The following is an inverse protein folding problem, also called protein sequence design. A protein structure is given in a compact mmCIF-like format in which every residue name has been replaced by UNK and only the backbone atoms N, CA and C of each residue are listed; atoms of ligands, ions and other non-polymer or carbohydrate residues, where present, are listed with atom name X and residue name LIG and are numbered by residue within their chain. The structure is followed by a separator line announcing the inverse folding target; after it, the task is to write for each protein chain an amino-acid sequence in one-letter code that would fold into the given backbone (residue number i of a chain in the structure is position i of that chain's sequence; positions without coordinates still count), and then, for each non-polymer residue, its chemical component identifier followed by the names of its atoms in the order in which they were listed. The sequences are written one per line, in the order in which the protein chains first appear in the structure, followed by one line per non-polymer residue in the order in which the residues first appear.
data_IF_338262889490
#
_entry.id   IF_338262889490
#
_cell.length_a   1.000
_cell.length_b   1.000
_cell.length_c   1.000
_cell.angle_alpha   90.00
_cell.angle_beta   90.00
_cell.angle_gamma   90.00
#
_symmetry.space_group_name_H-M   'P 1'
#
loop_
_entity.id
_entity.type
_entity.pdbx_description
1 polymer ?
#
# COMPACT_ATOMS: atom_id res chain seq x y z
N UNK A 1 -5.36 -54.63 51.59
CA UNK A 1 -3.68 -55.09 51.45
C UNK A 1 -3.10 -54.08 51.98
N UNK A 2 -2.42 -53.78 53.24
CA UNK A 2 -1.76 -54.68 53.71
C UNK A 2 -0.63 -54.63 53.28
N UNK A 3 0.47 -54.37 53.77
CA UNK A 3 1.66 -54.08 54.91
C UNK A 3 2.64 -52.68 55.03
N UNK A 4 2.64 -51.75 55.83
CA UNK A 4 4.15 -51.93 57.03
C UNK A 4 5.11 -52.44 56.51
N UNK A 5 6.17 -51.70 56.85
CA UNK A 5 7.12 -52.13 58.05
C UNK A 5 8.31 -50.87 57.36
N UNK A 6 8.39 -49.83 58.66
CA UNK A 6 8.99 -49.40 59.59
C UNK A 6 10.22 -49.32 59.79
N UNK A 7 10.93 -48.04 60.09
CA UNK A 7 12.30 -47.71 60.86
C UNK A 7 13.23 -47.77 60.80
N UNK A 8 14.33 -47.21 61.47
CA UNK A 8 14.48 -46.36 62.62
C UNK A 8 15.30 -45.13 62.86
N UNK A 9 15.43 -44.55 63.56
CA UNK A 9 15.62 -43.55 64.06
C UNK A 9 17.40 -43.57 64.78
N UNK A 10 18.36 -42.66 64.20
CA UNK A 10 19.67 -42.26 65.75
C UNK A 10 19.60 -40.85 65.51
N UNK A 11 19.02 -40.17 66.61
CA UNK A 11 19.38 -38.78 66.87
C UNK A 11 20.97 -38.82 67.46
N UNK A 12 21.66 -37.80 67.17
CA UNK A 12 23.11 -37.11 67.60
C UNK A 12 23.15 -35.81 67.17
N UNK A 13 22.79 -34.69 68.44
CA UNK A 13 23.22 -33.64 68.73
C UNK A 13 24.63 -33.47 68.74
N UNK A 14 25.22 -32.38 67.47
CA UNK A 14 26.50 -31.47 67.80
C UNK A 14 26.58 -29.95 67.08
N UNK A 15 26.92 -29.16 68.09
CA UNK A 15 27.09 -27.87 67.91
C UNK A 15 28.29 -27.68 67.37
N UNK A 16 28.41 -26.58 65.89
CA UNK A 16 29.35 -25.47 66.12
C UNK A 16 29.75 -25.09 64.54
N UNK A 17 30.37 -23.92 64.27
CA UNK A 17 30.80 -23.16 63.60
C UNK A 17 30.13 -22.60 62.42
N UNK A 18 29.51 -21.33 62.29
CA UNK A 18 29.14 -20.49 61.15
C UNK A 18 30.91 -20.12 60.61
N UNK A 19 31.31 -20.92 59.71
CA UNK A 19 32.18 -20.11 58.76
C UNK A 19 31.69 -19.64 57.46
N UNK A 20 31.90 -18.52 57.49
CA UNK A 20 31.80 -17.63 56.20
C UNK A 20 32.89 -17.89 55.37
N UNK A 21 32.84 -19.23 54.19
CA UNK A 21 33.46 -19.57 53.33
C UNK A 21 32.98 -18.19 52.19
N UNK A 22 33.36 -17.22 51.74
CA UNK A 22 33.57 -16.65 50.33
C UNK A 22 34.13 -17.22 49.17
N UNK A 23 32.74 -18.44 48.83
CA UNK A 23 33.04 -19.22 47.62
C UNK A 23 33.12 -17.75 46.92
N UNK A 24 34.52 -17.53 46.15
CA UNK A 24 35.38 -16.58 45.36
C UNK A 24 34.77 -17.73 43.83
N UNK A 25 33.60 -17.64 43.19
CA UNK A 25 32.73 -17.40 42.05
C UNK A 25 34.38 -17.20 40.87
N UNK A 26 35.68 -17.91 40.95
CA UNK A 26 35.93 -17.62 39.81
C UNK A 26 35.53 -18.56 38.83
N UNK A 27 34.93 -17.08 38.04
CA UNK A 27 34.29 -17.31 36.69
C UNK A 27 35.32 -17.92 35.62
N UNK A 28 35.14 -19.14 35.28
CA UNK A 28 35.57 -19.68 34.37
C UNK A 28 35.20 -19.27 32.80
N UNK A 29 36.09 -18.16 32.94
CA UNK A 29 36.30 -17.98 30.90
C UNK A 29 36.88 -19.15 30.91
N UNK A 30 35.45 -19.56 29.59
CA UNK A 30 35.74 -20.35 28.95
C UNK A 30 36.45 -20.04 27.43
N UNK A 31 37.54 -20.78 27.50
CA UNK A 31 38.24 -19.68 25.84
C UNK A 31 37.45 -20.41 25.41
N UNK A 32 37.43 -18.29 24.19
CA UNK A 32 36.53 -18.90 23.42
C UNK A 32 36.92 -20.17 21.85
N UNK A 33 36.28 -20.67 22.25
CA UNK A 33 35.80 -22.11 21.23
C UNK A 33 36.41 -21.56 19.93
N UNK A 34 37.37 -22.27 19.99
CA UNK A 34 37.84 -21.59 18.04
C UNK A 34 37.22 -21.72 17.08
N UNK A 35 36.65 -20.90 15.85
CA UNK A 35 35.98 -21.05 15.44
C UNK A 35 36.16 -22.31 14.58
N UNK A 36 34.54 -23.56 14.11
CA UNK A 36 34.88 -24.36 13.42
C UNK A 36 35.57 -24.14 12.00
N UNK A 37 35.85 -25.34 11.67
CA UNK A 37 36.11 -25.44 10.23
C UNK A 37 35.43 -24.70 8.90
N UNK A 38 35.98 -23.66 8.15
CA UNK A 38 34.80 -23.14 7.18
C UNK A 38 34.06 -21.95 7.90
N UNK A 39 34.37 -21.47 9.17
CA UNK A 39 33.80 -20.56 9.98
C UNK A 39 34.58 -19.06 9.85
N UNK A 40 34.15 -18.21 10.02
CA UNK A 40 35.07 -16.90 10.37
C UNK A 40 34.49 -15.64 11.66
N UNK A 41 34.72 -15.23 12.22
CA UNK A 41 34.84 -14.50 13.19
C UNK A 41 33.61 -13.09 12.70
N UNK A 42 32.75 -13.11 13.17
CA UNK A 42 31.22 -11.96 13.08
C UNK A 42 32.47 -10.51 13.16
N UNK A 43 32.32 -9.80 12.18
CA UNK A 43 32.74 -8.25 12.42
C UNK A 43 32.44 -7.19 13.26
N UNK A 44 31.33 -7.54 14.32
CA UNK A 44 30.83 -7.23 15.42
C UNK A 44 29.74 -8.40 16.05
N UNK A 45 30.25 -8.25 17.69
CA UNK A 45 29.85 -9.27 18.35
C UNK A 45 30.47 -9.89 18.79
N UNK A 46 30.34 -11.24 19.46
CA UNK A 46 30.85 -12.14 19.77
C UNK A 46 30.32 -13.90 18.93
N UNK A 47 30.81 -14.71 18.49
CA UNK A 47 30.27 -15.42 17.42
C UNK A 47 31.30 -15.54 16.37
N UNK A 48 30.37 -16.87 15.68
CA UNK A 48 30.88 -16.85 13.94
C UNK A 48 30.38 -17.03 12.78
N UNK A 49 30.36 -16.69 12.12
CA UNK A 49 29.89 -16.91 10.41
C UNK A 49 30.40 -18.00 9.83
N UNK A 50 29.66 -18.81 8.93
CA UNK A 50 30.44 -19.64 7.93
C UNK A 50 30.65 -18.57 6.57
N UNK A 51 32.08 -19.14 5.94
CA UNK A 51 32.58 -18.39 5.39
C UNK A 51 31.74 -18.76 4.17
N UNK A 52 31.40 -17.61 3.04
CA UNK A 52 31.06 -18.09 1.58
C UNK A 52 31.09 -19.30 1.20
N UNK A 53 30.03 -19.93 0.86
CA UNK A 53 30.02 -21.46 -0.32
C UNK A 53 29.61 -22.38 1.58
N UNK A 54 29.49 -21.81 2.87
CA UNK A 54 29.22 -22.54 3.59
C UNK A 54 28.23 -22.04 4.25
N UNK A 55 27.12 -23.47 4.99
CA UNK A 55 26.24 -23.18 5.67
C UNK A 55 25.79 -23.32 7.15
N UNK A 56 25.50 -22.70 8.07
CA UNK A 56 25.60 -23.57 9.44
C UNK A 56 24.69 -24.17 9.55
N UNK A 57 25.51 -25.82 9.76
CA UNK A 57 24.28 -26.63 10.74
C UNK A 57 24.84 -26.65 12.31
N UNK A 58 24.34 -26.62 13.00
CA UNK A 58 24.74 -26.76 14.73
C UNK A 58 26.17 -25.88 14.73
N UNK A 59 27.04 -26.62 15.19
CA UNK A 59 28.07 -26.03 15.53
C UNK A 59 29.37 -26.38 14.35
N UNK A 60 28.65 -27.08 12.92
CA UNK A 60 29.80 -26.79 11.92
C UNK A 60 29.30 -25.93 10.53
N UNK A 61 30.41 -25.39 9.99
CA UNK A 61 29.87 -25.23 8.79
C UNK A 61 30.49 -26.22 7.25
N UNK A 62 29.05 -26.24 6.71
CA UNK A 62 28.82 -27.49 5.64
C UNK A 62 28.89 -26.86 4.26
N UNK A 63 29.67 -27.42 3.60
CA UNK A 63 29.56 -27.00 2.12
C UNK A 63 28.27 -27.00 1.53
N UNK A 64 27.81 -25.89 1.08
CA UNK A 64 26.54 -25.65 0.05
C UNK A 64 26.86 -26.59 -1.14
N UNK A 65 25.84 -27.43 -1.67
CA UNK A 65 25.74 -28.25 -2.28
C UNK A 65 25.10 -27.52 -3.55
N UNK A 66 25.75 -26.93 -4.33
CA UNK A 66 25.23 -26.12 -5.29
C UNK A 66 24.76 -27.08 -6.78
N UNK A 67 23.38 -27.09 -6.92
CA UNK A 67 22.79 -28.02 -8.35
C UNK A 67 22.70 -27.29 -9.65
N UNK A 68 23.18 -28.19 -10.39
CA UNK A 68 23.20 -27.84 -11.84
C UNK A 68 22.05 -26.45 -12.09
N UNK A 69 22.53 -25.63 -12.73
CA UNK A 69 22.21 -24.13 -13.17
C UNK A 69 22.04 -23.39 -11.98
N UNK A 70 22.50 -23.50 -11.05
CA UNK A 70 22.64 -22.61 -9.61
C UNK A 70 23.75 -21.63 -9.56
N UNK A 71 23.71 -20.84 -8.90
CA UNK A 71 25.38 -20.29 -8.33
C UNK A 71 24.99 -19.77 -6.65
N UNK A 72 26.45 -19.92 -6.18
CA UNK A 72 26.14 -19.22 -4.70
C UNK A 72 26.04 -17.45 -4.86
N UNK A 73 25.14 -17.98 -3.61
CA UNK A 73 24.27 -16.41 -2.85
C UNK A 73 25.06 -15.85 -1.76
N UNK A 74 25.25 -14.59 -1.64
CA UNK A 74 26.05 -14.38 0.07
C UNK A 74 24.98 -14.48 1.24
N UNK A 75 23.91 -14.51 1.35
CA UNK A 75 22.77 -15.08 2.03
C UNK A 75 23.52 -16.28 2.93
N UNK A 76 23.68 -15.50 4.66
CA UNK A 76 24.07 -16.33 5.55
C UNK A 76 23.00 -17.25 5.82
N UNK A 77 21.59 -17.06 5.79
CA UNK A 77 20.41 -17.52 5.95
C UNK A 77 20.04 -18.48 4.44
N UNK A 78 18.78 -18.94 4.66
CA UNK A 78 18.75 -20.10 3.69
C UNK A 78 19.46 -21.20 3.17
N UNK A 79 19.31 -21.48 1.80
CA UNK A 79 19.94 -22.93 0.98
C UNK A 79 21.45 -22.18 0.52
N UNK A 80 21.51 -21.19 0.16
CA UNK A 80 22.85 -20.76 -0.20
C UNK A 80 23.34 -20.69 -1.18
N UNK A 81 22.22 -21.16 -1.86
CA UNK A 81 22.07 -20.84 -3.38
C UNK A 81 21.12 -20.57 -4.31
N UNK A 82 20.93 -19.87 -5.53
CA UNK A 82 19.97 -19.31 -6.35
C UNK A 82 19.63 -20.10 -7.63
N UNK A 83 18.83 -20.13 -8.50
CA UNK A 83 18.86 -20.85 -10.09
C UNK A 83 19.79 -19.34 -10.66
N UNK A 84 20.36 -20.19 -11.55
CA UNK A 84 20.50 -19.12 -12.88
C UNK A 84 19.27 -19.06 -13.62
N UNK A 85 19.60 -17.16 -14.01
CA UNK A 85 18.55 -16.95 -14.59
C UNK A 85 17.61 -17.89 -16.09
N UNK A 86 16.63 -17.56 -16.48
CA UNK A 86 15.92 -19.23 -16.94
C UNK A 86 15.58 -20.16 -16.00
N UNK A 87 15.93 -20.51 -14.93
CA UNK A 87 15.59 -21.72 -14.19
C UNK A 87 14.95 -21.40 -12.91
N UNK A 88 14.03 -22.25 -12.79
CA UNK A 88 12.72 -22.34 -11.33
C UNK A 88 13.43 -23.59 -10.35
N UNK A 89 13.28 -22.84 -9.08
CA UNK A 89 13.46 -23.86 -7.79
C UNK A 89 12.16 -25.11 -8.04
N UNK A 90 13.04 -26.19 -7.75
CA UNK A 90 11.96 -27.57 -8.16
C UNK A 90 12.57 -28.37 -6.95
N UNK A 91 12.26 -28.14 -5.57
CA UNK A 91 13.14 -29.09 -4.48
C UNK A 91 14.53 -28.45 -4.71
N UNK A 92 15.80 -29.22 -4.18
CA UNK A 92 16.84 -29.17 -4.36
C UNK A 92 17.75 -28.88 -5.96
N UNK A 93 16.34 -28.62 -6.89
CA UNK A 93 17.59 -28.51 -7.71
C UNK A 93 16.86 -27.44 -8.53
N UNK A 94 17.49 -26.85 -9.31
CA UNK A 94 17.08 -25.77 -10.28
C UNK A 94 16.72 -26.23 -11.82
N UNK A 95 15.46 -26.52 -12.10
CA UNK A 95 14.75 -26.68 -13.53
C UNK A 95 14.73 -25.42 -14.72
N UNK A 96 14.38 -25.61 -15.89
CA UNK A 96 14.27 -24.80 -16.90
C UNK A 96 12.81 -24.33 -16.62
N UNK A 97 12.51 -23.01 -17.05
CA UNK A 97 11.37 -22.45 -16.53
C UNK A 97 10.68 -22.37 -18.24
N UNK A 98 9.56 -23.66 -18.07
CA UNK A 98 8.80 -23.50 -19.33
C UNK A 98 8.23 -22.41 -19.86
N UNK A 99 9.08 -21.73 -20.87
CA UNK A 99 8.16 -20.97 -21.83
C UNK A 99 7.21 -21.11 -22.76
N UNK A 100 6.20 -20.89 -22.52
CA UNK A 100 4.59 -20.82 -23.70
C UNK A 100 4.88 -20.14 -24.53
N UNK A 101 4.40 -20.30 -25.61
CA UNK A 101 4.37 -19.59 -26.89
C UNK A 101 3.72 -18.31 -26.66
N UNK A 102 4.42 -16.81 -27.76
CA UNK A 102 3.78 -15.81 -27.22
C UNK A 102 4.25 -15.39 -25.76
N UNK A 103 5.14 -15.89 -25.36
CA UNK A 103 5.94 -15.36 -23.91
C UNK A 103 7.66 -15.26 -23.66
N UNK A 104 7.86 -14.46 -22.98
CA UNK A 104 9.27 -14.28 -22.82
C UNK A 104 9.84 -14.31 -21.18
N UNK A 105 10.80 -15.03 -20.99
CA UNK A 105 11.76 -14.94 -19.68
C UNK A 105 11.30 -13.77 -19.11
N UNK A 106 10.52 -13.55 -18.03
CA UNK A 106 10.96 -12.25 -16.89
C UNK A 106 12.01 -11.47 -17.15
N UNK A 107 12.84 -10.40 -17.43
CA UNK A 107 13.34 -9.58 -17.57
C UNK A 107 14.17 -9.22 -16.06
N UNK A 108 13.79 -9.57 -15.15
CA UNK A 108 14.01 -9.48 -13.40
C UNK A 108 15.15 -10.52 -13.67
N UNK A 109 14.00 -11.71 -13.32
CA UNK A 109 14.66 -12.55 -11.99
C UNK A 109 15.18 -13.85 -13.17
N UNK A 110 13.85 -13.67 -14.54
CA UNK A 110 13.88 -15.10 -14.78
C UNK A 110 13.53 -16.89 -14.46
N UNK A 111 13.02 -15.99 -13.11
CA UNK A 111 12.36 -17.62 -12.87
C UNK A 111 11.28 -17.74 -13.06
N UNK A 112 10.60 -16.84 -13.85
CA UNK A 112 9.02 -16.92 -14.49
C UNK A 112 8.79 -16.00 -15.75
N UNK A 113 7.67 -16.31 -16.54
CA UNK A 113 7.67 -15.75 -17.85
C UNK A 113 6.56 -14.77 -17.75
N UNK A 114 6.47 -13.86 -19.08
CA UNK A 114 5.43 -12.82 -18.91
C UNK A 114 4.98 -12.79 -20.82
N UNK A 115 3.99 -12.64 -21.01
CA UNK A 115 3.30 -12.60 -22.26
C UNK A 115 3.87 -11.07 -22.96
N UNK A 116 3.95 -11.94 -24.57
CA UNK A 116 4.72 -10.03 -25.49
C UNK A 116 3.40 -9.53 -25.26
N UNK A 117 3.95 -8.34 -25.71
CA UNK A 117 3.26 -7.36 -25.97
C UNK A 117 2.18 -7.77 -27.17
N UNK A 118 0.71 -7.84 -26.73
CA UNK A 118 -0.14 -8.03 -27.42
C UNK A 118 -0.93 -9.49 -27.17
N UNK A 119 -0.60 -9.92 -25.84
CA UNK A 119 -1.20 -11.23 -25.46
C UNK A 119 -1.32 -10.94 -23.80
N UNK A 120 -2.31 -11.80 -23.37
CA UNK A 120 -2.59 -11.43 -22.15
C UNK A 120 -2.17 -13.31 -21.32
N UNK A 121 -1.73 -13.33 -20.02
CA UNK A 121 -2.01 -14.75 -19.43
C UNK A 121 -2.98 -15.17 -19.54
N UNK A 122 -3.39 -16.01 -19.96
CA UNK A 122 -4.53 -17.06 -19.55
C UNK A 122 -4.11 -18.89 -19.34
N UNK A 123 -4.49 -19.12 -18.18
CA UNK A 123 -4.12 -20.45 -17.51
C UNK A 123 -2.53 -20.40 -17.69
N UNK A 124 -1.91 -21.66 -18.35
CA UNK A 124 -0.63 -21.69 -18.96
C UNK A 124 -0.19 -21.02 -20.22
N UNK A 125 -0.59 -20.55 -20.79
CA UNK A 125 -0.65 -19.91 -21.88
C UNK A 125 -0.44 -18.22 -21.98
N UNK A 126 -0.22 -17.83 -23.65
CA UNK A 126 -0.50 -16.56 -23.67
C UNK A 126 -1.62 -15.92 -24.84
N UNK A 127 -2.70 -15.80 -24.53
CA UNK A 127 -3.52 -16.00 -25.35
C UNK A 127 -3.55 -14.53 -26.26
N UNK A 128 -3.77 -14.32 -27.49
CA UNK A 128 -4.03 -12.94 -27.92
C UNK A 128 -5.17 -11.62 -27.33
N UNK A 129 -4.71 -10.92 -27.71
CA UNK A 129 -5.77 -10.08 -27.23
C UNK A 129 -6.08 -9.23 -28.55
N UNK A 130 -7.48 -10.01 -28.63
CA UNK A 130 -8.22 -9.15 -29.66
C UNK A 130 -8.78 -7.82 -29.27
N UNK A 131 -8.41 -6.99 -29.74
CA UNK A 131 -8.56 -5.21 -29.83
C UNK A 131 -9.71 -5.14 -30.93
N UNK A 132 -10.96 -4.35 -30.16
CA UNK A 132 -12.21 -3.72 -30.94
C UNK A 132 -11.77 -3.10 -31.77
N UNK A 133 -12.93 -2.55 -32.89
CA UNK A 133 -12.69 -1.17 -33.58
C UNK A 133 -12.88 0.54 -32.42
N UNK A 134 -12.12 1.12 -33.16
CA UNK A 134 -11.84 2.12 -32.27
C UNK A 134 -11.29 1.82 -30.59
N UNK A 135 -10.14 1.05 -30.84
CA UNK A 135 -9.35 0.61 -29.77
C UNK A 135 -7.71 0.58 -30.10
N UNK A 136 -7.00 0.93 -28.94
CA UNK A 136 -5.57 0.13 -29.62
C UNK A 136 -5.16 -0.56 -27.89
N UNK A 137 -3.91 -1.15 -28.45
CA UNK A 137 -2.98 -2.37 -27.18
C UNK A 137 -2.70 -1.54 -26.41
N UNK A 138 -3.09 -1.41 -25.02
CA UNK A 138 -2.79 -0.96 -23.67
C UNK A 138 -1.53 -2.00 -23.32
N UNK A 139 -0.45 -0.91 -22.67
CA UNK A 139 0.08 -1.38 -21.69
C UNK A 139 -0.10 -1.69 -20.06
N UNK A 140 -1.47 -1.04 -19.66
CA UNK A 140 -2.02 -1.05 -19.22
C UNK A 140 -2.27 -2.35 -18.38
N UNK A 141 -2.02 -2.11 -16.78
CA UNK A 141 -2.29 -3.48 -15.93
C UNK A 141 -4.00 -3.94 -16.18
N UNK A 142 -5.02 -3.29 -16.84
CA UNK A 142 -6.39 -3.77 -16.71
C UNK A 142 -6.25 -4.67 -17.89
N UNK A 143 -7.43 -5.73 -16.91
CA UNK A 143 -7.95 -7.03 -17.52
C UNK A 143 -8.01 -6.89 -19.12
N UNK A 144 -8.63 -6.01 -19.78
CA UNK A 144 -8.76 -6.01 -21.08
C UNK A 144 -7.79 -5.76 -21.97
N UNK A 145 -6.65 -5.23 -21.58
CA UNK A 145 -5.27 -5.22 -22.67
C UNK A 145 -5.26 -4.18 -23.91
N UNK A 146 -6.32 -2.87 -24.25
CA UNK A 146 -6.82 -2.42 -24.93
C UNK A 146 -7.72 -1.49 -24.14
N UNK A 147 -7.63 -0.39 -24.67
CA UNK A 147 -7.64 1.62 -24.43
C UNK A 147 -8.60 1.81 -26.07
N UNK A 148 -9.03 2.39 -25.24
CA UNK A 148 -10.36 2.90 -26.28
C UNK A 148 -9.66 4.51 -27.18
N UNK A 149 -9.39 4.27 -28.34
CA UNK A 149 -9.98 5.55 -28.63
C UNK A 149 -9.93 6.98 -28.05
N UNK A 150 -9.30 8.12 -28.26
CA UNK A 150 -10.11 9.33 -27.75
C UNK A 150 -11.50 9.41 -28.40
N UNK A 151 -12.86 9.73 -27.58
CA UNK A 151 -14.00 10.11 -27.85
C UNK A 151 -14.95 8.62 -28.10
N UNK A 152 -14.24 7.78 -27.07
CA UNK A 152 -15.14 6.36 -26.88
C UNK A 152 -14.83 5.78 -25.98
N UNK A 153 -15.61 5.18 -25.39
CA UNK A 153 -15.74 4.72 -23.58
C UNK A 153 -15.74 3.23 -23.39
N UNK A 154 -15.15 2.38 -22.68
CA UNK A 154 -14.91 1.20 -22.93
C UNK A 154 -16.14 0.20 -21.90
N UNK A 155 -16.70 -0.50 -23.01
CA UNK A 155 -17.36 -1.88 -22.31
C UNK A 155 -16.84 -2.77 -22.27
N UNK A 156 -17.13 -4.05 -21.69
CA UNK A 156 -16.44 -5.21 -21.65
C UNK A 156 -15.69 -6.07 -23.26
N UNK A 157 -16.26 -5.46 -23.97
CA UNK A 157 -15.77 -6.12 -25.06
C UNK A 157 -15.52 -5.19 -26.66
N UNK A 158 -15.84 -3.73 -26.16
CA UNK A 158 -16.33 -2.90 -27.30
C UNK A 158 -16.04 -1.62 -26.93
N UNK A 159 -15.11 -0.67 -27.67
CA UNK A 159 -15.17 1.12 -27.79
C UNK A 159 -16.22 1.56 -28.52
N UNK A 160 -17.49 2.47 -27.59
CA UNK A 160 -18.62 3.09 -28.10
C UNK A 160 -18.27 4.22 -27.49
N UNK A 161 -18.76 4.95 -29.34
CA UNK A 161 -18.70 6.68 -29.56
C UNK A 161 -19.24 7.40 -28.53
N UNK A 162 -18.64 8.13 -27.98
CA UNK A 162 -19.31 9.34 -27.04
C UNK A 162 -20.07 10.32 -27.57
N UNK A 163 -21.51 10.32 -27.26
CA UNK A 163 -22.17 10.94 -27.79
C UNK A 163 -22.47 12.40 -27.23
N UNK A 164 -21.94 13.54 -27.50
CA UNK A 164 -21.23 14.73 -26.79
C UNK A 164 -23.05 15.25 -27.32
N UNK A 165 -23.91 16.15 -26.05
CA UNK A 165 -24.69 16.86 -26.13
C UNK A 165 -24.02 18.43 -25.97
N UNK A 166 -25.60 19.37 -26.62
CA UNK A 166 -24.72 20.50 -26.46
C UNK A 166 -23.97 21.29 -25.07
N UNK A 167 -23.57 22.03 -25.42
CA UNK A 167 -22.64 22.77 -24.53
C UNK A 167 -21.61 21.76 -23.33
N UNK A 168 -21.58 20.26 -23.99
CA UNK A 168 -20.28 19.47 -23.79
C UNK A 168 -19.35 19.28 -24.17
N UNK A 169 -18.13 18.90 -23.84
CA UNK A 169 -16.80 18.94 -24.18
C UNK A 169 -16.40 17.23 -23.35
N UNK A 170 -15.34 16.42 -24.11
CA UNK A 170 -14.60 15.19 -24.10
C UNK A 170 -13.43 16.18 -22.57
N UNK A 171 -13.59 15.55 -21.80
CA UNK A 171 -12.00 15.47 -20.24
C UNK A 171 -11.17 14.93 -21.01
N UNK A 172 -10.00 15.47 -20.23
CA UNK A 172 -8.63 15.00 -20.77
C UNK A 172 -8.46 13.47 -21.63
N UNK A 173 -8.55 12.67 -20.41
CA UNK A 173 -8.48 11.50 -20.60
C UNK A 173 -9.49 10.99 -22.24
N UNK A 174 -10.51 11.80 -22.34
CA UNK A 174 -11.23 11.47 -23.58
C UNK A 174 -12.18 10.34 -23.45
N UNK A 175 -12.35 9.63 -22.05
CA UNK A 175 -12.97 8.26 -21.92
C UNK A 175 -14.02 8.93 -21.54
N UNK A 176 -14.60 9.82 -21.36
CA UNK A 176 -15.96 10.51 -20.34
C UNK A 176 -16.53 12.25 -21.11
N UNK A 177 -17.06 12.77 -20.90
CA UNK A 177 -16.81 14.07 -21.24
C UNK A 177 -18.07 15.19 -20.30
N UNK A 178 -17.90 16.26 -19.86
CA UNK A 178 -18.37 17.49 -18.78
C UNK A 178 -18.62 18.64 -19.74
N UNK A 179 -20.01 19.09 -18.92
CA UNK A 179 -19.86 20.37 -19.42
C UNK A 179 -19.40 21.24 -19.84
N UNK A 180 -19.47 22.45 -20.52
CA UNK A 180 -18.73 23.64 -20.43
C UNK A 180 -18.87 24.69 -19.04
N UNK A 181 -17.96 25.63 -19.20
CA UNK A 181 -18.13 26.45 -17.79
C UNK A 181 -19.71 26.94 -17.83
N UNK A 182 -20.59 26.78 -16.50
CA UNK A 182 -22.09 28.19 -16.65
C UNK A 182 -22.74 26.66 -16.80
N UNK A 183 -22.83 25.36 -17.19
CA UNK A 183 -23.51 24.47 -17.52
C UNK A 183 -23.22 23.04 -16.34
N UNK A 184 -24.21 22.46 -16.01
CA UNK A 184 -24.34 21.59 -15.36
C UNK A 184 -24.80 20.35 -15.91
N UNK A 185 -24.74 18.98 -15.24
CA UNK A 185 -25.25 17.37 -16.31
C UNK A 185 -26.75 17.45 -15.78
N UNK A 186 -27.67 17.35 -16.51
CA UNK A 186 -29.15 17.37 -15.57
C UNK A 186 -29.71 16.25 -17.12
N UNK A 187 -29.88 15.31 -16.93
CA UNK A 187 -30.70 13.93 -17.39
C UNK A 187 -29.58 13.73 -18.80
N UNK A 188 -28.84 13.48 -18.49
CA UNK A 188 -27.28 13.07 -19.60
C UNK A 188 -27.09 14.47 -20.76
N UNK A 189 -27.41 15.88 -20.15
CA UNK A 189 -27.23 16.86 -21.09
C UNK A 189 -26.68 17.80 -20.28
N UNK A 190 -26.20 19.05 -20.81
CA UNK A 190 -25.88 20.14 -20.36
C UNK A 190 -27.10 21.09 -20.51
N UNK A 191 -27.15 21.53 -19.14
CA UNK A 191 -28.21 22.34 -18.94
C UNK A 191 -27.78 23.80 -18.18
N UNK A 192 -27.98 24.92 -18.31
CA UNK A 192 -27.67 26.10 -17.82
C UNK A 192 -27.22 25.95 -16.34
N UNK A 193 -26.44 26.33 -15.84
CA UNK A 193 -26.45 26.52 -14.56
C UNK A 193 -27.46 28.15 -13.73
N UNK A 194 -28.73 27.73 -13.37
CA UNK A 194 -29.85 28.63 -12.66
C UNK A 194 -29.07 29.34 -11.41
N UNK A 195 -28.75 30.42 -11.70
CA UNK A 195 -27.95 31.57 -10.34
C UNK A 195 -29.10 32.22 -10.08
N UNK A 196 -29.48 32.30 -8.71
CA UNK A 196 -30.61 33.03 -8.31
C UNK A 196 -30.18 34.32 -8.21
N UNK A 197 -30.89 35.04 -7.49
CA UNK A 197 -30.88 36.89 -7.33
C UNK A 197 -29.70 36.66 -6.38
N UNK A 198 -28.77 37.92 -6.14
CA UNK A 198 -27.91 37.66 -5.38
C UNK A 198 -26.97 37.12 -4.75
N UNK A 199 -26.64 36.21 -6.00
CA UNK A 199 -26.04 34.90 -6.43
C UNK A 199 -25.01 35.57 -7.24
N UNK A 200 -23.66 35.24 -7.36
CA UNK A 200 -22.95 34.78 -8.57
C UNK A 200 -22.20 33.07 -8.48
N UNK A 201 -21.82 33.22 -10.24
CA UNK A 201 -21.11 31.55 -10.64
C UNK A 201 -19.70 31.60 -9.64
N UNK A 202 -19.92 30.34 -9.75
CA UNK A 202 -18.29 29.65 -9.10
C UNK A 202 -18.27 28.45 -9.91
N UNK A 203 -16.99 28.79 -10.38
CA UNK A 203 -16.62 27.41 -11.09
C UNK A 203 -15.73 26.28 -10.57
N UNK A 204 -16.76 25.72 -9.45
CA UNK A 204 -16.27 24.63 -8.42
C UNK A 204 -16.56 23.52 -9.55
N UNK A 205 -15.37 22.31 -9.15
CA UNK A 205 -15.49 21.16 -9.87
C UNK A 205 -16.66 19.76 -9.71
N UNK A 206 -16.99 20.23 -7.99
CA UNK A 206 -17.77 19.77 -7.08
C UNK A 206 -18.54 20.30 -6.20
N UNK A 207 -19.88 20.35 -5.95
CA UNK A 207 -21.07 20.93 -4.93
C UNK A 207 -21.29 22.32 -5.84
N UNK A 208 -21.93 23.52 -4.95
CA UNK A 208 -23.01 23.96 -5.63
C UNK A 208 -22.40 24.91 -6.52
N UNK A 209 -22.89 25.46 -7.60
CA UNK A 209 -22.22 26.23 -8.70
C UNK A 209 -22.20 28.14 -8.84
N UNK A 210 -22.85 27.76 -7.42
CA UNK A 210 -23.12 29.31 -7.07
C UNK A 210 -22.81 30.01 -5.40
N UNK A 211 -22.84 31.62 -5.47
CA UNK A 211 -22.58 31.93 -3.99
C UNK A 211 -23.06 33.12 -3.89
N UNK A 212 -23.66 32.77 -2.30
CA UNK A 212 -24.36 34.35 -2.18
C UNK A 212 -23.38 35.40 -2.41
N UNK A 213 -23.85 36.56 -3.02
CA UNK A 213 -23.25 37.96 -2.73
C UNK A 213 -22.48 38.71 -1.34
N UNK A 214 -21.77 39.23 -0.60
CA UNK A 214 -21.68 39.88 0.43
C UNK A 214 -22.74 40.49 0.33
N UNK A 215 -23.18 40.21 2.06
CA UNK A 215 -24.57 40.76 2.64
C UNK A 215 -25.82 39.39 2.23
N UNK A 216 -25.82 38.36 1.71
CA UNK A 216 -26.83 37.56 1.75
C UNK A 216 -26.20 36.21 2.11
N UNK A 217 -27.14 35.31 3.00
CA UNK A 217 -26.95 34.13 2.86
C UNK A 217 -28.00 33.11 2.36
N UNK A 218 -27.88 31.88 2.33
CA UNK A 218 -27.85 30.70 1.76
C UNK A 218 -29.48 30.64 2.37
N UNK A 219 -30.73 30.45 1.82
CA UNK A 219 -31.32 30.21 2.10
C UNK A 219 -32.83 29.31 0.99
N UNK A 220 -32.83 28.76 1.17
CA UNK A 220 -33.79 27.21 0.78
C UNK A 220 -32.77 27.17 -1.05
N UNK A 221 -33.40 27.64 -1.97
CA UNK A 221 -32.97 27.58 -3.40
C UNK A 221 -32.65 28.96 -4.04
N UNK A 222 -32.23 30.02 -3.07
CA UNK A 222 -31.57 31.27 -3.43
C UNK A 222 -30.65 31.58 -2.33
N UNK A 223 -30.61 33.12 -2.14
CA UNK A 223 -30.14 34.30 -1.10
C UNK A 223 -31.25 35.13 -0.46
N UNK A 224 -31.06 34.98 0.44
CA UNK A 224 -31.74 36.01 1.17
C UNK A 224 -31.03 36.81 2.19
N UNK A 225 -31.29 38.38 1.93
CA UNK A 225 -30.37 39.39 2.82
C UNK A 225 -30.12 39.09 4.26
N UNK A 226 -28.98 39.04 4.59
CA UNK A 226 -28.73 39.47 6.15
C UNK A 226 -29.19 40.65 7.01
N UNK A 227 -30.34 39.79 7.64
CA UNK A 227 -30.66 41.17 8.97
C UNK A 227 -29.64 41.41 10.18
N UNK A 228 -28.35 42.59 9.32
CA UNK A 228 -27.90 42.35 10.64
C UNK A 228 -28.17 43.15 12.24
N UNK A 229 -28.56 42.43 13.27
CA UNK A 229 -28.65 42.92 14.66
C UNK A 229 -28.09 44.22 14.83
N UNK A 230 -29.24 44.97 16.10
CA UNK A 230 -28.07 46.25 16.89
C UNK A 230 -26.86 45.49 16.92
N UNK A 231 -25.92 46.36 17.54
CA UNK A 231 -24.57 46.10 17.99
C UNK A 231 -23.57 44.62 17.05
N UNK A 232 -23.45 44.03 16.15
CA UNK A 232 -23.40 43.79 15.06
C UNK A 232 -22.69 44.04 13.46
N UNK A 233 -21.76 43.78 12.81
CA UNK A 233 -21.20 43.54 11.71
C UNK A 233 -21.12 42.61 10.78
N UNK A 234 -21.19 42.89 9.30
CA UNK A 234 -20.92 41.49 8.52
C UNK A 234 -19.47 40.84 8.66
N UNK A 235 -19.65 39.95 8.66
CA UNK A 235 -18.23 39.29 8.89
C UNK A 235 -17.47 39.02 7.75
N UNK A 236 -15.72 38.99 7.97
CA UNK A 236 -15.28 38.91 7.05
C UNK A 236 -15.40 37.88 5.75
N UNK A 237 -16.09 36.84 5.68
CA UNK A 237 -16.32 36.06 4.90
C UNK A 237 -17.56 36.60 4.33
N UNK A 238 -18.40 37.52 4.46
CA UNK A 238 -19.88 38.38 3.90
C UNK A 238 -20.55 37.85 3.51
N UNK A 239 -20.92 36.21 3.99
CA UNK A 239 -22.26 35.59 4.17
C UNK A 239 -22.56 34.75 5.41
N UNK A 240 -22.16 36.08 6.22
CA UNK A 240 -22.88 35.82 8.23
C UNK A 240 -22.71 36.87 8.93
N UNK A 241 -22.67 37.30 9.74
CA UNK A 241 -22.56 37.94 10.56
C UNK A 241 -22.04 38.04 12.04
N UNK A 242 -21.06 38.82 12.81
CA UNK A 242 -20.05 38.95 13.59
C UNK A 242 -20.72 39.97 15.22
N UNK A 243 -21.21 39.90 16.56
CA UNK A 243 -21.00 40.88 17.35
C UNK A 243 -19.76 41.73 17.13
N UNK A 244 -20.13 43.20 17.52
CA UNK A 244 -18.83 44.25 17.72
C UNK A 244 -18.30 44.11 18.66
N UNK A 245 -17.04 43.90 18.96
CA UNK A 245 -16.45 43.35 20.58
C UNK A 245 -17.21 45.13 20.87
N UNK A 246 -17.26 45.38 22.95
CA UNK A 246 -17.36 43.74 23.52
C UNK A 246 -18.59 42.67 23.39
N UNK A 247 -19.82 43.12 22.85
CA UNK A 247 -20.77 42.35 22.58
C UNK A 247 -20.47 40.85 22.46
N UNK A 248 -21.40 39.84 22.72
CA UNK A 248 -21.38 38.16 22.49
C UNK A 248 -22.90 37.99 21.63
N UNK A 249 -22.85 37.10 21.16
CA UNK A 249 -24.21 36.37 20.89
C UNK A 249 -24.93 35.79 21.70
N UNK A 250 -26.10 36.15 22.00
CA UNK A 250 -27.59 35.79 23.09
C UNK A 250 -28.43 35.34 22.03
N UNK A 251 -28.54 33.95 21.36
CA UNK A 251 -29.92 33.64 20.58
C UNK A 251 -28.94 34.38 19.19
N UNK A 252 -30.48 35.16 18.82
CA UNK A 252 -30.30 35.93 17.52
C UNK A 252 -30.11 37.31 17.50
N UNK A 253 -29.15 37.51 18.69
CA UNK A 253 -28.86 39.20 19.30
C UNK A 253 -27.29 38.99 19.70
N UNK A 254 -26.92 40.76 19.47
CA UNK A 254 -25.83 40.88 20.20
C UNK A 254 -25.91 41.92 21.72
N UNK A 255 -25.77 40.84 22.52
CA UNK A 255 -25.84 41.80 24.23
C UNK A 255 -24.46 41.87 24.75
N UNK A 256 -24.30 43.03 25.93
CA UNK A 256 -23.46 43.12 26.58
C UNK A 256 -23.55 41.89 27.80
N UNK A 257 -22.13 40.93 28.02
CA UNK A 257 -22.15 40.20 29.56
C UNK A 257 -22.68 41.25 30.70
#
# INVERSE_FOLDING_TARGET
MNNFVRRSLRLATSVTFVSLLTSNSDAIAQSPKAPPANAEAVRYGSGWECKRGYQRQEDSCLEVKVPDHAFLTNTIYGKGWECSYGFVEDGDRCVAVKVPANASLDSYFGNGWQCLSGYRKRDAGCDFITVPDHAFLSQSTTWRGWECERGYHATETACIKIELPLHAFLIEAGDDWRCERGYEITNKACSIVHVPDHATYVAEQFGKKWKCIRGFEESGTGCAQIKIPANAHLASTGNSWECNRPYRLLGKECAKE
#
